data_IF_147586401694
#
_entry.id   IF_147586401694
#
_cell.length_a   1.000
_cell.length_b   1.000
_cell.length_c   1.000
_cell.angle_alpha   90.00
_cell.angle_beta   90.00
_cell.angle_gamma   90.00
#
_symmetry.space_group_name_H-M   'P 1'
#
loop_
_entity.id
_entity.type
_entity.pdbx_description
1 polymer ?
#
# COMPACT_ATOMS: atom_id res chain seq x y z
N UNK A 1 -5.48 2.06 -8.35
CA UNK A 1 -5.17 1.07 -9.14
C UNK A 1 -6.31 -0.01 -9.64
N UNK A 2 -6.23 -0.36 -11.02
CA UNK A 2 -6.89 -1.36 -11.80
C UNK A 2 -6.28 -2.71 -11.15
N UNK A 3 -6.98 -3.51 -10.83
CA UNK A 3 -6.97 -4.92 -10.74
C UNK A 3 -7.69 -5.40 -11.93
N UNK A 4 -7.28 -5.81 -13.21
CA UNK A 4 -8.26 -7.03 -14.19
C UNK A 4 -8.34 -8.02 -13.60
N UNK A 5 -9.88 -8.73 -13.74
CA UNK A 5 -10.38 -10.47 -13.56
C UNK A 5 -11.36 -10.61 -12.00
N UNK A 6 -11.66 -11.73 -12.31
CA UNK A 6 -12.19 -11.65 -10.77
C UNK A 6 -11.33 -11.95 -9.80
N UNK A 7 -12.04 -11.89 -8.14
CA UNK A 7 -11.16 -12.12 -6.99
C UNK A 7 -11.36 -13.18 -7.16
N UNK A 8 -10.46 -14.46 -7.07
CA UNK A 8 -10.79 -16.06 -7.51
C UNK A 8 -10.22 -16.29 -5.86
N UNK A 9 -10.36 -17.23 -4.76
CA UNK A 9 -9.23 -17.66 -3.98
C UNK A 9 -7.81 -18.13 -4.81
N UNK A 10 -7.23 -18.51 -5.69
CA UNK A 10 -6.05 -18.20 -5.99
C UNK A 10 -5.55 -16.58 -6.13
N UNK A 11 -6.47 -15.70 -6.71
CA UNK A 11 -6.10 -14.40 -6.58
C UNK A 11 -5.79 -14.11 -5.33
N UNK A 12 -6.59 -14.57 -3.95
CA UNK A 12 -6.87 -14.03 -2.66
C UNK A 12 -5.75 -14.65 -1.39
N UNK A 13 -5.32 -16.06 -2.69
CA UNK A 13 -3.59 -16.27 -1.85
C UNK A 13 -2.49 -15.78 -2.29
N UNK A 14 -2.70 -15.45 -4.05
CA UNK A 14 -1.66 -14.27 -4.21
C UNK A 14 -1.71 -13.31 -3.48
N UNK A 15 -2.92 -12.79 -3.29
CA UNK A 15 -2.99 -11.07 -2.17
C UNK A 15 -2.34 -11.16 -1.31
N UNK A 16 -2.36 -12.19 -0.25
CA UNK A 16 -2.02 -12.70 1.20
C UNK A 16 -0.45 -12.45 1.17
N UNK A 17 0.03 -13.51 0.22
CA UNK A 17 1.95 -13.79 0.19
C UNK A 17 2.52 -12.55 -0.17
N UNK A 18 1.18 -11.66 -0.81
CA UNK A 18 1.71 -10.27 -0.98
C UNK A 18 1.88 -9.43 0.24
N UNK A 19 0.82 -9.46 0.99
CA UNK A 19 0.49 -8.70 1.96
C UNK A 19 1.87 -9.03 2.95
N UNK A 20 2.53 -10.44 2.83
CA UNK A 20 3.54 -10.73 3.52
C UNK A 20 4.66 -10.86 3.40
N UNK A 21 4.83 -10.07 2.49
CA UNK A 21 6.28 -10.05 1.24
C UNK A 21 6.34 -8.34 1.42
N UNK A 22 4.90 -7.58 1.83
CA UNK A 22 5.39 -6.23 2.13
C UNK A 22 5.77 -6.00 3.63
N UNK A 23 4.90 -6.83 4.39
CA UNK A 23 5.16 -6.45 5.66
C UNK A 23 6.73 -6.86 5.79
N UNK A 24 7.57 -7.38 5.35
CA UNK A 24 8.55 -7.73 5.13
C UNK A 24 9.73 -6.50 4.44
N UNK A 25 9.17 -5.42 4.31
CA UNK A 25 10.03 -4.54 3.49
C UNK A 25 10.77 -3.45 4.40
N UNK A 26 11.84 -2.98 4.32
CA UNK A 26 12.76 -2.22 5.29
C UNK A 26 12.05 -0.58 4.84
N UNK A 27 11.78 -0.28 6.17
CA UNK A 27 10.83 0.91 6.73
C UNK A 27 9.40 1.04 6.39
N UNK A 28 8.84 -0.19 5.73
CA UNK A 28 6.99 -0.37 5.86
C UNK A 28 6.77 -0.03 7.45
N UNK A 29 6.04 0.43 7.67
CA UNK A 29 5.42 0.41 8.92
C UNK A 29 4.30 -0.05 8.95
N UNK A 30 3.20 0.66 8.20
CA UNK A 30 2.03 -0.49 8.04
C UNK A 30 1.62 -0.12 6.72
N UNK A 31 0.19 -1.24 6.04
CA UNK A 31 -0.42 -0.83 5.04
C UNK A 31 -1.86 -0.79 5.21
N UNK A 32 -2.99 -0.28 4.94
CA UNK A 32 -4.61 -0.49 4.40
C UNK A 32 -4.47 -0.34 3.10
N UNK A 33 -5.39 -2.21 3.18
CA UNK A 33 -5.73 -2.32 1.79
C UNK A 33 -6.87 -1.40 1.52
N UNK A 34 -7.37 -1.46 0.29
CA UNK A 34 -8.77 -0.64 -0.05
C UNK A 34 -9.63 -1.49 -1.14
N UNK A 35 -10.24 -1.56 -1.34
CA UNK A 35 -11.29 -1.92 -2.40
C UNK A 35 -12.65 -1.34 -2.64
N UNK A 36 -13.09 -1.09 -3.49
CA UNK A 36 -14.45 -0.49 -4.19
C UNK A 36 -15.55 -1.98 -4.47
N UNK A 37 -16.19 -1.90 -3.80
CA UNK A 37 -16.92 -3.45 -4.22
C UNK A 37 -17.95 -3.23 -5.60
N UNK A 38 -18.10 -4.60 -6.41
CA UNK A 38 -18.48 -4.26 -7.56
C UNK A 38 -17.97 -3.42 -8.62
N UNK A 39 -16.50 -2.95 -8.59
CA UNK A 39 -15.54 -2.72 -9.31
C UNK A 39 -14.07 -3.09 -9.49
N UNK A 40 -13.09 -2.91 -10.50
CA UNK A 40 -11.90 -3.68 -10.32
C UNK A 40 -10.90 -2.49 -9.67
N UNK A 41 -11.44 -1.59 -8.90
CA UNK A 41 -11.00 -0.37 -8.29
C UNK A 41 -10.28 -0.67 -6.99
N UNK A 42 -9.08 -0.99 -6.82
CA UNK A 42 -7.92 -1.38 -5.86
C UNK A 42 -7.31 -0.03 -5.36
N UNK A 43 -6.91 0.13 -3.87
CA UNK A 43 -6.20 1.09 -3.79
C UNK A 43 -5.52 0.75 -2.00
N UNK A 44 -4.59 1.47 -1.60
CA UNK A 44 -4.10 0.97 -0.48
C UNK A 44 -3.29 2.60 0.03
N UNK A 45 -2.99 2.85 1.66
CA UNK A 45 -2.61 3.92 2.10
C UNK A 45 -1.20 2.93 2.86
N UNK A 46 -0.36 3.57 2.61
CA UNK A 46 1.16 3.09 3.16
C UNK A 46 1.36 4.02 4.44
N UNK A 47 1.87 3.66 5.71
CA UNK A 47 3.11 4.66 6.24
C UNK A 47 4.33 3.74 6.25
N UNK A 48 5.49 4.99 6.10
CA UNK A 48 6.97 4.25 5.52
C UNK A 48 7.74 5.41 7.06
N UNK A 49 9.21 4.67 7.06
CA UNK A 49 9.63 4.97 8.26
C UNK A 49 10.33 6.56 8.23
N UNK A 50 10.79 7.22 6.46
CA UNK A 50 11.10 7.90 5.42
C UNK A 50 10.85 7.94 4.51
N UNK A 51 11.63 9.06 4.13
CA UNK A 51 11.37 9.43 2.21
C UNK A 51 12.06 8.45 1.76
N UNK A 52 13.30 8.09 1.81
CA UNK A 52 14.38 7.40 1.14
C UNK A 52 13.92 5.93 1.16
N UNK A 53 13.43 4.99 2.33
CA UNK A 53 12.52 3.65 2.22
C UNK A 53 11.54 3.87 1.43
N UNK A 54 10.65 4.80 1.39
CA UNK A 54 9.16 4.78 0.48
C UNK A 54 9.51 4.98 -1.13
N UNK A 55 10.76 5.42 -1.42
CA UNK A 55 11.50 5.73 -2.70
C UNK A 55 11.64 4.41 -3.52
N UNK A 56 12.88 3.87 -2.36
CA UNK A 56 13.53 2.72 -2.74
C UNK A 56 11.99 1.24 -3.00
N UNK A 57 10.95 1.63 -1.95
CA UNK A 57 10.10 0.59 -2.05
C UNK A 57 9.07 1.08 -3.30
N UNK A 58 8.74 2.24 -3.72
CA UNK A 58 7.96 2.26 -4.47
C UNK A 58 8.20 1.85 -5.79
N UNK A 59 9.79 2.43 -6.21
CA UNK A 59 10.72 1.58 -7.43
C UNK A 59 10.51 0.25 -7.77
N UNK A 60 10.57 -0.14 -6.59
CA UNK A 60 10.85 -2.19 -6.76
C UNK A 60 8.85 -2.44 -6.74
N UNK A 61 8.38 -1.65 -6.23
CA UNK A 61 6.97 -2.36 -6.30
C UNK A 61 5.76 -1.57 -7.28
N UNK A 62 6.08 -0.59 -8.03
CA UNK A 62 5.46 -0.24 -9.09
C UNK A 62 5.66 -1.61 -10.35
N UNK A 63 6.91 -2.11 -10.45
CA UNK A 63 7.62 -2.70 -11.60
C UNK A 63 6.85 -4.14 -11.43
N UNK A 64 6.52 -4.92 -9.92
CA UNK A 64 5.67 -5.60 -9.39
C UNK A 64 4.31 -5.75 -9.74
N UNK A 65 3.64 -4.73 -9.30
CA UNK A 65 2.12 -3.99 -9.82
C UNK A 65 1.74 -4.15 -11.41
N UNK A 66 2.92 -4.18 -12.07
CA UNK A 66 2.88 -4.17 -13.61
C UNK A 66 3.01 -5.37 -13.87
N UNK A 67 3.86 -5.78 -13.03
CA UNK A 67 3.87 -7.92 -13.77
C UNK A 67 2.66 -8.36 -13.54
N UNK A 68 1.95 -8.24 -12.37
CA UNK A 68 0.60 -8.40 -11.96
C UNK A 68 -0.67 -7.91 -12.70
N UNK A 69 -0.16 -6.92 -14.04
CA UNK A 69 -1.46 -6.39 -14.62
C UNK A 69 -2.39 -6.00 -14.34
N UNK A 70 -1.27 -4.61 -12.92
CA UNK A 70 -2.11 -3.97 -12.32
C UNK A 70 -1.88 -2.45 -13.29
N UNK A 71 -2.87 -2.11 -13.91
CA UNK A 71 -2.75 -0.79 -14.67
C UNK A 71 -3.72 0.36 -13.74
N UNK A 72 -3.64 1.25 -15.06
CA UNK A 72 -3.84 2.88 -14.05
C UNK A 72 -3.41 2.97 -12.74
N UNK A 73 -2.18 3.55 -12.05
CA UNK A 73 -1.73 3.29 -11.13
C UNK A 73 -1.52 4.98 -10.57
N UNK A 74 -1.91 5.32 -10.14
CA UNK A 74 -2.07 7.12 -9.31
C UNK A 74 -1.61 6.73 -8.09
N UNK A 75 -0.49 7.67 -7.93
CA UNK A 75 0.27 7.30 -6.52
C UNK A 75 0.73 9.03 -6.06
N UNK A 76 0.69 9.56 -4.63
CA UNK A 76 1.08 10.51 -4.14
C UNK A 76 1.62 10.54 -2.59
N UNK A 77 2.79 11.53 -2.56
CA UNK A 77 3.40 11.56 -1.57
C UNK A 77 3.42 12.55 -0.42
N UNK A 78 2.96 12.27 0.81
CA UNK A 78 2.52 13.48 1.85
C UNK A 78 3.64 13.27 3.17
N UNK A 79 3.83 14.31 3.45
CA UNK A 79 4.59 14.17 4.75
C UNK A 79 3.44 14.31 5.72
N UNK A 80 3.15 13.77 7.06
CA UNK A 80 2.35 13.69 8.08
C UNK A 80 2.50 15.25 9.10
N UNK A 81 0.97 15.25 9.05
CA UNK A 81 0.69 16.16 10.18
C UNK A 81 0.28 15.59 11.52
N UNK A 82 1.18 15.35 12.06
CA UNK A 82 1.20 14.07 12.88
C UNK A 82 0.41 14.70 13.92
N UNK A 83 0.94 16.28 14.86
CA UNK A 83 -0.14 16.50 15.56
C UNK A 83 -1.48 16.25 15.79
N UNK A 84 -2.15 17.16 13.80
CA UNK A 84 -3.48 16.57 13.80
C UNK A 84 -3.81 14.64 13.63
N UNK A 85 -3.28 14.41 13.35
CA UNK A 85 -3.10 13.19 12.86
C UNK A 85 -3.43 11.72 14.36
N UNK A 86 -2.43 12.61 15.76
CA UNK A 86 -2.80 12.02 16.69
C UNK A 86 -4.50 11.90 17.20
N UNK A 87 -4.66 12.99 16.66
CA UNK A 87 -5.94 13.56 17.66
C UNK A 87 -7.24 12.70 16.70
N UNK A 88 -7.06 12.49 15.34
CA UNK A 88 -8.03 11.41 15.07
C UNK A 88 -7.50 9.90 14.97
N UNK A 89 -6.74 9.52 15.97
CA UNK A 89 -5.90 8.38 16.49
C UNK A 89 -5.18 7.60 15.26
N UNK A 90 -4.34 8.06 14.29
CA UNK A 90 -3.93 7.48 13.03
C UNK A 90 -2.90 6.69 13.50
N UNK A 91 -2.41 5.56 13.37
CA UNK A 91 -2.13 4.59 13.79
C UNK A 91 -0.20 5.09 13.35
N UNK A 92 0.25 5.87 14.12
CA UNK A 92 1.67 6.60 13.80
C UNK A 92 2.72 6.36 14.36
N UNK A 93 2.13 6.05 15.67
CA UNK A 93 2.75 6.40 17.33
C UNK A 93 2.46 7.45 17.92
N UNK A 94 3.96 7.61 19.23
CA UNK A 94 3.68 8.77 19.95
C UNK A 94 4.37 9.54 19.02
N UNK A 95 4.26 11.05 18.89
CA UNK A 95 4.87 11.91 18.40
C UNK A 95 6.24 11.84 18.80
N UNK A 96 7.50 11.69 17.95
CA UNK A 96 8.80 11.73 18.91
C UNK A 96 9.05 13.30 18.94
#
# INVERSE_FOLDING_TARGET
MRVAGPMTEEAAAGMKQLAESIAQQPGVIWKIWTHESGTDRFGSTYLFSDLEALETYKEMHMKRLEAFGVTEITDYIFDIMEDLSVINKAPIGAPS
#
